data_IF_140529291491
#
_entry.id   IF_140529291491
#
_cell.length_a   1.000
_cell.length_b   1.000
_cell.length_c   1.000
_cell.angle_alpha   90.00
_cell.angle_beta   90.00
_cell.angle_gamma   90.00
#
_symmetry.space_group_name_H-M   'P 1'
#
loop_
_entity.id
_entity.type
_entity.pdbx_description
1 polymer ?
#
# COMPACT_ATOMS: atom_id res chain seq x y z
N UNK A 1 35.56 -55.01 4.20
CA UNK A 1 35.78 -55.37 5.69
C UNK A 1 34.27 -55.58 6.01
N UNK A 2 34.24 -56.85 6.78
CA UNK A 2 32.76 -57.19 7.37
C UNK A 2 33.21 -57.01 8.56
N UNK A 3 32.38 -55.82 9.34
CA UNK A 3 32.69 -55.70 10.57
C UNK A 3 31.26 -56.22 11.13
N UNK A 4 31.42 -57.17 12.54
CA UNK A 4 30.19 -58.01 13.37
C UNK A 4 29.48 -57.26 13.69
N UNK A 5 28.31 -57.33 13.33
CA UNK A 5 27.10 -56.44 14.28
C UNK A 5 27.43 -56.12 15.85
N UNK A 6 28.08 -57.02 16.37
CA UNK A 6 28.06 -56.68 18.02
C UNK A 6 29.67 -56.04 17.88
N UNK A 7 30.34 -55.28 17.16
CA UNK A 7 31.54 -54.39 17.32
C UNK A 7 31.17 -53.31 16.80
N UNK A 8 29.68 -53.19 15.76
CA UNK A 8 28.92 -52.14 15.28
C UNK A 8 28.74 -51.11 16.62
N UNK A 9 28.33 -52.50 17.34
CA UNK A 9 27.43 -51.47 18.87
C UNK A 9 28.08 -51.34 19.91
N UNK A 10 29.40 -51.55 19.70
CA UNK A 10 30.83 -50.83 20.34
C UNK A 10 30.79 -49.49 20.23
N UNK A 11 30.64 -49.56 19.03
CA UNK A 11 31.58 -47.65 18.32
C UNK A 11 30.82 -46.94 19.42
N UNK A 12 31.06 -46.51 20.35
CA UNK A 12 30.29 -45.25 20.74
C UNK A 12 32.04 -44.41 21.09
N UNK A 13 31.40 -43.31 20.50
CA UNK A 13 32.94 -42.08 19.72
C UNK A 13 33.72 -41.59 21.14
N UNK A 14 34.60 -42.82 20.71
CA UNK A 14 35.98 -41.86 21.99
C UNK A 14 36.00 -40.74 22.22
N UNK A 15 35.17 -39.77 22.53
CA UNK A 15 35.46 -38.53 23.33
C UNK A 15 36.57 -38.51 24.03
N UNK A 16 37.73 -38.53 24.19
CA UNK A 16 38.87 -37.74 25.43
C UNK A 16 38.40 -37.32 26.35
N UNK A 17 37.98 -37.97 27.19
CA UNK A 17 37.40 -37.27 28.67
C UNK A 17 38.62 -37.01 29.26
N UNK A 18 38.96 -35.28 28.91
CA UNK A 18 40.09 -34.91 29.78
C UNK A 18 38.95 -34.45 31.24
N UNK A 19 39.52 -35.04 32.16
CA UNK A 19 39.37 -34.79 33.63
C UNK A 19 37.67 -34.56 34.00
N UNK A 20 37.56 -36.07 34.58
CA UNK A 20 36.32 -35.88 35.68
C UNK A 20 36.36 -35.00 37.00
N UNK A 21 35.70 -33.69 36.57
CA UNK A 21 35.39 -33.10 38.19
C UNK A 21 34.33 -34.08 38.86
N UNK A 22 34.71 -34.37 40.04
CA UNK A 22 33.81 -35.27 41.14
C UNK A 22 33.02 -33.69 41.19
N UNK A 23 31.49 -33.78 40.74
CA UNK A 23 30.63 -32.89 41.86
C UNK A 23 30.07 -33.93 43.41
N UNK A 24 29.86 -33.49 43.99
CA UNK A 24 29.60 -33.51 45.08
C UNK A 24 28.28 -33.50 45.87
N UNK A 25 27.98 -32.82 44.69
CA UNK A 25 26.29 -32.53 44.83
C UNK A 25 25.49 -33.17 43.67
N UNK A 26 24.51 -33.86 44.03
CA UNK A 26 23.34 -34.37 43.26
C UNK A 26 23.49 -33.24 41.90
N UNK A 27 23.35 -33.97 40.54
CA UNK A 27 23.51 -33.00 39.30
C UNK A 27 21.79 -32.44 39.11
N UNK A 28 21.75 -31.03 39.38
CA UNK A 28 20.26 -30.40 39.08
C UNK A 28 19.84 -30.64 37.68
N UNK A 29 18.76 -30.77 37.82
CA UNK A 29 18.06 -31.02 35.96
C UNK A 29 18.98 -29.56 35.23
N UNK A 30 18.46 -28.87 35.22
CA UNK A 30 19.14 -27.88 34.52
C UNK A 30 21.03 -27.71 34.39
N UNK A 31 21.43 -28.42 35.13
CA UNK A 31 22.97 -28.19 35.18
C UNK A 31 23.48 -29.56 34.09
N UNK A 32 22.50 -30.95 34.33
CA UNK A 32 22.35 -31.79 32.82
C UNK A 32 21.85 -31.06 31.67
N UNK A 33 20.97 -30.34 31.42
CA UNK A 33 20.43 -29.90 30.30
C UNK A 33 21.52 -28.82 29.68
N UNK A 34 22.13 -28.13 30.51
CA UNK A 34 23.52 -27.31 30.13
C UNK A 34 24.43 -28.15 29.42
N UNK A 35 24.81 -29.17 30.35
CA UNK A 35 25.66 -29.85 30.18
C UNK A 35 25.57 -30.84 28.56
N UNK A 36 24.34 -31.06 28.37
CA UNK A 36 23.82 -31.47 27.02
C UNK A 36 24.36 -30.45 25.64
N UNK A 37 23.74 -29.60 26.23
CA UNK A 37 23.41 -28.59 25.34
C UNK A 37 24.97 -28.19 25.12
N UNK A 38 25.85 -28.09 25.58
CA UNK A 38 27.69 -28.10 25.50
C UNK A 38 28.47 -29.42 24.87
N UNK A 39 27.40 -30.43 24.63
CA UNK A 39 28.22 -31.81 24.30
C UNK A 39 27.99 -31.52 22.70
N UNK A 40 27.27 -31.04 22.31
CA UNK A 40 26.99 -31.20 20.84
C UNK A 40 26.69 -29.51 20.13
N UNK A 41 27.78 -28.98 20.36
CA UNK A 41 27.60 -27.30 20.11
C UNK A 41 27.50 -26.94 18.49
N UNK A 42 27.36 -27.37 17.41
CA UNK A 42 27.30 -27.35 16.41
C UNK A 42 25.60 -27.37 15.96
N UNK A 43 25.39 -28.70 16.62
CA UNK A 43 23.86 -28.70 16.45
C UNK A 43 23.12 -28.08 17.28
N UNK A 44 23.34 -27.54 18.36
CA UNK A 44 22.45 -26.76 19.43
C UNK A 44 22.73 -25.35 18.72
N UNK A 45 23.70 -24.71 18.43
CA UNK A 45 23.92 -23.32 17.56
C UNK A 45 22.67 -23.42 16.46
N UNK A 46 22.96 -24.63 15.69
CA UNK A 46 21.89 -25.10 14.61
C UNK A 46 20.52 -24.32 15.25
N UNK A 47 20.17 -25.11 16.05
CA UNK A 47 18.85 -25.19 16.50
C UNK A 47 18.29 -23.55 17.37
N UNK A 48 19.02 -23.20 18.04
CA UNK A 48 19.14 -21.40 18.72
C UNK A 48 18.60 -20.54 17.15
N UNK A 49 19.64 -20.65 16.37
CA UNK A 49 19.51 -20.38 15.08
C UNK A 49 18.07 -20.28 14.35
N UNK A 50 17.69 -21.60 14.15
CA UNK A 50 16.56 -22.04 13.57
C UNK A 50 15.46 -21.42 14.47
N UNK A 51 15.56 -21.62 15.85
CA UNK A 51 14.62 -20.93 16.66
C UNK A 51 14.26 -19.60 16.57
N UNK A 52 15.23 -19.13 16.78
CA UNK A 52 15.50 -17.41 17.13
C UNK A 52 14.93 -16.83 15.70
N UNK A 53 15.17 -17.50 14.74
CA UNK A 53 14.64 -17.12 12.85
C UNK A 53 13.07 -16.78 13.09
N UNK A 54 12.64 -18.36 13.70
CA UNK A 54 11.32 -18.61 13.45
C UNK A 54 10.83 -17.53 14.59
N UNK A 55 10.79 -17.15 15.75
CA UNK A 55 10.60 -16.14 16.68
C UNK A 55 10.44 -14.75 16.11
N UNK A 56 11.79 -14.16 15.27
CA UNK A 56 11.90 -13.14 14.78
C UNK A 56 10.85 -13.12 13.74
N UNK A 57 10.28 -14.40 12.90
CA UNK A 57 9.67 -14.13 11.70
C UNK A 57 8.03 -14.05 12.06
N UNK A 58 7.83 -14.57 13.13
CA UNK A 58 6.48 -14.38 13.62
C UNK A 58 6.36 -13.10 14.21
N UNK A 59 7.34 -12.45 14.78
CA UNK A 59 7.08 -11.11 15.48
C UNK A 59 6.86 -10.53 14.65
N UNK A 60 7.65 -10.40 13.54
CA UNK A 60 7.51 -9.28 12.09
C UNK A 60 6.35 -9.06 11.43
N UNK A 61 5.77 -10.54 10.94
CA UNK A 61 4.31 -11.12 10.57
C UNK A 61 3.23 -10.17 11.33
N UNK A 62 3.52 -10.49 13.38
CA UNK A 62 2.64 -9.96 13.78
C UNK A 62 2.23 -8.34 14.14
N UNK A 63 3.66 -7.91 14.08
CA UNK A 63 3.84 -6.12 14.34
C UNK A 63 3.17 -6.24 13.01
N UNK A 64 3.55 -6.65 11.85
CA UNK A 64 3.06 -5.83 10.10
C UNK A 64 1.37 -5.93 10.09
N UNK A 65 0.65 -6.89 10.82
CA UNK A 65 -0.55 -7.27 10.86
C UNK A 65 -1.52 -6.35 11.52
N UNK A 66 -0.14 -6.06 13.07
CA UNK A 66 -1.01 -5.22 14.18
C UNK A 66 -0.83 -3.95 14.15
N UNK A 67 0.34 -3.21 12.85
CA UNK A 67 0.49 -1.81 12.69
C UNK A 67 -0.66 -1.54 11.43
N UNK A 68 -1.18 -2.48 10.53
CA UNK A 68 -1.47 -1.84 9.39
C UNK A 68 -3.44 -1.68 10.01
N UNK A 69 -3.10 -0.09 9.62
CA UNK A 69 -4.50 0.69 9.89
C UNK A 69 -5.16 0.32 9.12
N UNK A 70 -6.10 -0.23 8.54
CA UNK A 70 -7.29 -0.45 7.68
C UNK A 70 -8.07 0.38 7.10
N UNK A 71 -8.56 1.22 8.40
CA UNK A 71 -9.31 2.21 8.09
C UNK A 71 -8.77 3.59 7.54
N UNK A 72 -7.10 3.91 7.94
CA UNK A 72 -6.66 5.12 7.04
C UNK A 72 -6.34 4.53 5.65
N UNK A 73 -5.84 3.19 5.33
CA UNK A 73 -5.96 2.75 4.10
C UNK A 73 -7.05 2.98 3.62
N UNK A 74 -8.13 2.54 4.16
CA UNK A 74 -9.72 2.59 3.05
C UNK A 74 -10.01 4.07 3.15
N UNK A 75 -9.86 5.07 3.88
CA UNK A 75 -10.15 6.56 3.93
C UNK A 75 -8.93 7.32 2.43
N UNK A 76 -8.15 6.80 2.66
CA UNK A 76 -6.72 7.17 1.43
C UNK A 76 -7.67 7.07 -0.28
N UNK A 77 -8.62 6.03 -0.20
CA UNK A 77 -8.44 5.49 -1.37
C UNK A 77 -10.18 6.16 -1.69
N UNK A 78 -11.33 6.35 -0.68
CA UNK A 78 -13.03 6.42 -0.88
C UNK A 78 -12.90 7.35 0.22
N UNK A 79 -14.05 7.86 0.31
CA UNK A 79 -15.28 8.66 1.04
C UNK A 79 -15.95 8.04 1.91
N UNK A 80 -16.41 6.47 0.79
CA UNK A 80 -17.61 5.53 1.18
C UNK A 80 -17.11 4.27 2.06
N UNK A 81 -17.86 4.05 3.08
CA UNK A 81 -17.62 2.53 3.81
C UNK A 81 -18.00 1.09 2.83
N UNK A 82 -19.11 2.05 1.96
CA UNK A 82 -19.44 0.89 0.59
C UNK A 82 -19.35 1.53 -0.07
N UNK A 83 -19.33 0.62 -1.56
CA UNK A 83 -19.27 1.19 -2.84
C UNK A 83 -19.99 0.04 -3.78
N UNK A 84 -21.05 0.67 -4.14
CA UNK A 84 -21.87 -0.20 -5.27
C UNK A 84 -21.64 0.08 -5.99
N UNK A 85 -21.00 -0.39 -7.82
CA UNK A 85 -20.65 -0.02 -8.66
C UNK A 85 -20.85 -1.46 -9.99
N UNK A 86 -20.79 -0.95 -11.33
CA UNK A 86 -20.63 -2.26 -12.04
C UNK A 86 -19.31 -2.35 -11.74
N UNK A 87 -19.51 -4.24 -12.67
CA UNK A 87 -17.97 -4.98 -12.75
C UNK A 87 -16.74 -4.02 -13.07
N UNK A 88 -16.99 -2.87 -14.72
CA UNK A 88 -15.95 -2.65 -15.03
C UNK A 88 -15.60 -1.21 -14.35
N UNK A 89 -16.54 -0.60 -13.49
CA UNK A 89 -15.95 0.46 -12.65
C UNK A 89 -14.67 -0.38 -11.55
N UNK A 90 -14.83 -1.66 -11.35
CA UNK A 90 -13.90 -1.73 -10.28
C UNK A 90 -12.42 -2.61 -10.99
N UNK A 91 -12.66 -2.86 -12.36
CA UNK A 91 -11.67 -3.13 -13.35
C UNK A 91 -10.83 -1.92 -13.62
N UNK A 92 -11.06 -0.62 -13.40
CA UNK A 92 -10.70 0.31 -14.48
C UNK A 92 -10.83 0.07 -15.81
N UNK A 93 -12.15 -0.80 -16.37
CA UNK A 93 -12.65 -0.65 -17.73
C UNK A 93 -13.02 0.62 -17.95
N UNK A 94 -13.39 0.83 -19.39
CA UNK A 94 -14.60 1.45 -20.30
C UNK A 94 -16.35 0.41 -19.62
N UNK A 95 -17.21 1.75 -18.80
CA UNK A 95 -18.32 0.93 -17.89
C UNK A 95 -19.01 0.96 -19.71
N UNK A 96 -19.58 -0.44 -19.92
CA UNK A 96 -20.54 -0.34 -20.97
C UNK A 96 -21.59 -0.17 -20.48
N UNK A 97 -21.77 -0.29 -19.11
CA UNK A 97 -23.30 -0.36 -17.93
C UNK A 97 -23.00 0.57 -16.93
N UNK A 98 -23.77 1.34 -16.32
CA UNK A 98 -24.04 2.02 -15.33
C UNK A 98 -24.84 1.44 -14.49
N UNK A 99 -25.35 1.82 -13.22
CA UNK A 99 -25.93 1.32 -12.67
C UNK A 99 -27.20 2.74 -12.70
N UNK A 100 -28.64 1.57 -12.95
CA UNK A 100 -29.63 2.98 -13.21
C UNK A 100 -30.23 3.93 -12.13
N UNK A 101 -30.46 4.80 -12.43
CA UNK A 101 -31.16 5.49 -11.45
C UNK A 101 -32.41 4.91 -10.95
N UNK A 102 -32.94 4.16 -11.51
CA UNK A 102 -33.93 3.52 -10.42
C UNK A 102 -33.32 2.69 -9.58
N UNK A 103 -32.13 2.14 -9.28
CA UNK A 103 -31.63 0.94 -8.66
C UNK A 103 -31.11 1.80 -7.63
N UNK A 104 -30.43 3.47 -7.73
CA UNK A 104 -29.89 3.99 -7.09
C UNK A 104 -31.05 4.52 -6.20
N UNK A 105 -32.02 4.40 -6.54
CA UNK A 105 -33.19 5.44 -5.89
C UNK A 105 -33.36 4.30 -4.68
N UNK A 106 -34.08 2.74 -5.46
CA UNK A 106 -33.85 1.88 -4.44
C UNK A 106 -32.79 1.33 -3.21
N UNK A 107 -31.68 1.84 -3.82
CA UNK A 107 -30.91 1.72 -2.84
C UNK A 107 -30.94 3.06 -1.47
N UNK A 108 -31.05 4.40 -1.81
CA UNK A 108 -31.10 5.29 -1.16
C UNK A 108 -32.13 5.33 -0.07
N UNK A 109 -33.21 4.48 -0.85
CA UNK A 109 -34.45 4.35 0.54
C UNK A 109 -34.36 3.14 1.09
N UNK A 110 -33.66 2.30 1.23
CA UNK A 110 -33.00 1.13 1.87
C UNK A 110 -31.64 1.16 2.94
N UNK A 111 -30.93 2.43 2.92
CA UNK A 111 -30.31 2.61 3.41
C UNK A 111 -30.33 3.63 4.31
N UNK A 112 -31.48 4.15 5.19
CA UNK A 112 -32.53 5.42 5.72
C UNK A 112 -31.48 6.26 6.82
N UNK A 113 -31.11 5.75 7.28
CA UNK A 113 -29.94 6.38 8.46
C UNK A 113 -28.42 6.43 8.63
N UNK A 114 -27.72 6.40 6.59
CA UNK A 114 -26.69 6.31 6.80
C UNK A 114 -26.46 7.72 5.71
N UNK A 115 -25.19 8.45 5.83
CA UNK A 115 -24.96 9.33 4.46
C UNK A 115 -24.55 8.42 3.14
N UNK A 116 -25.75 8.94 2.29
CA UNK A 116 -25.37 8.40 0.89
C UNK A 116 -25.55 9.23 0.02
N UNK A 117 -24.76 8.85 -1.08
CA UNK A 117 -24.85 9.80 -2.67
C UNK A 117 -24.44 9.10 -3.79
N UNK A 118 -24.19 9.65 -4.52
CA UNK A 118 -24.09 9.02 -6.27
C UNK A 118 -22.77 9.82 -6.28
N UNK A 119 -21.90 8.81 -7.09
CA UNK A 119 -20.98 9.14 -7.96
C UNK A 119 -20.96 9.03 -9.60
N UNK A 120 -20.34 9.87 -10.29
CA UNK A 120 -19.78 9.65 -11.73
C UNK A 120 -18.55 9.50 -11.61
N UNK A 121 -17.79 9.37 -12.74
CA UNK A 121 -16.57 9.05 -12.97
C UNK A 121 -16.29 9.03 -14.58
N UNK A 122 -15.36 10.08 -15.17
CA UNK A 122 -15.52 10.11 -16.40
C UNK A 122 -14.24 8.86 -16.47
N UNK A 123 -14.51 8.31 -17.76
CA UNK A 123 -13.51 7.71 -18.28
C UNK A 123 -11.64 8.48 -18.82
N UNK A 124 -11.34 7.61 -19.14
CA UNK A 124 -9.97 7.96 -19.72
C UNK A 124 -9.66 8.77 -20.74
N UNK A 125 -10.44 9.46 -21.58
CA UNK A 125 -10.97 9.81 -22.59
C UNK A 125 -10.28 11.68 -22.09
N UNK A 126 -10.64 12.04 -20.87
CA UNK A 126 -10.64 13.43 -20.02
C UNK A 126 -8.70 13.47 -20.42
N UNK A 127 -8.21 14.67 -20.65
CA UNK A 127 -7.07 14.76 -20.44
C UNK A 127 -7.21 16.58 -19.71
N UNK A 128 -5.81 16.49 -19.54
CA UNK A 128 -5.67 17.55 -18.76
C UNK A 128 -4.17 18.22 -19.69
N UNK A 129 -4.28 19.55 -20.10
CA UNK A 129 -2.70 20.03 -20.40
C UNK A 129 -2.11 20.68 -19.46
N UNK A 130 -0.92 20.31 -20.09
CA UNK A 130 0.16 20.59 -18.96
C UNK A 130 1.57 21.49 -19.85
N UNK A 131 1.88 22.38 -19.06
CA UNK A 131 3.32 22.88 -19.61
C UNK A 131 4.49 22.11 -19.00
N UNK A 132 5.93 21.73 -19.92
CA UNK A 132 6.77 20.83 -19.62
C UNK A 132 7.07 20.81 -18.30
N UNK A 133 7.38 22.09 -17.33
CA UNK A 133 8.05 22.41 -16.10
C UNK A 133 6.74 21.47 -15.21
N UNK A 134 5.85 21.52 -15.52
CA UNK A 134 4.51 21.11 -14.73
C UNK A 134 4.32 19.68 -14.89
N UNK A 135 4.64 18.98 -15.84
CA UNK A 135 4.76 17.86 -16.59
C UNK A 135 6.27 16.77 -16.08
N UNK A 136 7.43 17.92 -15.53
CA UNK A 136 8.62 17.13 -15.17
C UNK A 136 8.29 17.01 -13.26
N UNK A 137 7.44 17.92 -13.05
CA UNK A 137 7.26 17.54 -11.52
C UNK A 137 6.69 16.94 -10.95
N UNK A 138 5.11 16.12 -11.72
CA UNK A 138 4.87 15.43 -11.73
C UNK A 138 5.37 13.71 -12.41
N UNK A 139 5.82 13.85 -13.13
CA UNK A 139 5.96 12.23 -14.05
C UNK A 139 7.71 11.97 -13.10
N UNK A 140 8.69 13.22 -12.13
CA UNK A 140 10.05 12.63 -11.87
C UNK A 140 10.06 11.40 -10.54
N UNK A 141 8.52 11.22 -10.28
CA UNK A 141 8.71 10.07 -9.02
C UNK A 141 8.71 8.43 -9.87
N UNK A 142 8.21 8.87 -11.23
CA UNK A 142 7.68 7.56 -11.63
C UNK A 142 8.23 7.29 -12.95
N UNK A 143 9.10 7.99 -13.29
CA UNK A 143 10.15 8.53 -14.23
C UNK A 143 11.37 8.71 -14.18
N UNK A 144 12.32 7.63 -14.24
CA UNK A 144 13.75 8.15 -14.04
C UNK A 144 14.38 9.45 -14.97
N UNK A 145 14.99 10.42 -14.48
CA UNK A 145 15.34 11.34 -15.11
C UNK A 145 15.65 11.21 -17.07
N UNK A 146 16.11 9.89 -17.33
CA UNK A 146 16.84 9.88 -19.06
C UNK A 146 15.35 10.02 -20.00
N UNK A 147 14.64 8.98 -19.21
CA UNK A 147 12.88 8.67 -19.62
C UNK A 147 12.21 9.48 -19.34
N UNK A 148 12.17 10.39 -18.37
CA UNK A 148 11.55 12.01 -18.42
C UNK A 148 11.88 13.09 -19.31
N UNK A 149 13.42 13.08 -19.80
CA UNK A 149 14.34 13.68 -20.82
C UNK A 149 13.76 13.77 -22.52
N UNK A 150 13.85 11.78 -22.47
CA UNK A 150 13.23 11.69 -23.92
C UNK A 150 11.90 12.01 -24.47
N UNK A 151 10.96 12.08 -23.30
CA UNK A 151 9.38 12.12 -23.38
C UNK A 151 9.36 13.64 -23.71
N UNK A 152 9.54 14.39 -22.91
CA UNK A 152 9.56 16.09 -23.04
C UNK A 152 10.29 16.08 -24.56
N UNK A 153 11.45 15.71 -24.98
CA UNK A 153 11.76 15.96 -26.09
C UNK A 153 11.08 15.47 -27.11
N UNK A 154 10.32 14.29 -27.59
CA UNK A 154 8.99 14.19 -27.97
C UNK A 154 8.04 14.50 -27.90
N UNK A 155 7.63 15.37 -27.16
CA UNK A 155 6.69 16.80 -27.06
C UNK A 155 7.10 17.65 -27.83
N UNK A 156 8.18 18.30 -27.31
CA UNK A 156 8.92 19.39 -27.96
C UNK A 156 9.02 19.49 -29.45
N UNK A 157 9.58 18.04 -29.57
CA UNK A 157 10.20 18.20 -31.34
C UNK A 157 8.71 18.08 -32.34
N UNK A 158 7.68 17.31 -31.68
CA UNK A 158 6.40 17.72 -32.42
C UNK A 158 5.62 18.99 -32.52
N UNK A 159 6.07 20.05 -31.78
CA UNK A 159 5.10 21.09 -31.25
C UNK A 159 3.46 20.22 -30.63
N UNK A 160 3.83 19.31 -29.82
CA UNK A 160 2.53 19.91 -29.41
C UNK A 160 2.55 19.46 -27.82
N UNK A 161 1.49 20.09 -27.21
CA UNK A 161 1.58 20.64 -25.91
C UNK A 161 1.56 19.00 -25.23
N UNK A 162 1.74 19.07 -23.82
CA UNK A 162 1.97 17.66 -23.08
C UNK A 162 0.03 17.75 -22.80
N UNK A 163 0.01 16.87 -22.85
CA UNK A 163 -1.46 15.78 -22.37
C UNK A 163 -1.35 14.68 -21.14
N UNK A 164 -1.94 15.08 -20.66
CA UNK A 164 -2.22 13.48 -19.28
C UNK A 164 -3.18 12.98 -19.07
N UNK A 165 -3.67 12.18 -19.08
CA UNK A 165 -4.85 11.42 -18.86
C UNK A 165 -5.16 11.85 -17.54
N UNK A 166 -6.47 12.12 -17.50
CA UNK A 166 -6.91 12.11 -15.72
C UNK A 166 -8.52 11.77 -15.65
N UNK A 167 -8.63 11.63 -14.61
CA UNK A 167 -10.03 11.06 -14.40
C UNK A 167 -10.62 11.86 -13.47
N UNK A 168 -12.08 12.24 -13.85
CA UNK A 168 -13.15 13.24 -13.05
C UNK A 168 -13.92 12.74 -12.05
N UNK A 169 -13.94 12.50 -11.14
CA UNK A 169 -15.35 12.01 -10.42
C UNK A 169 -15.89 13.40 -9.80
N UNK A 170 -17.26 13.23 -10.35
CA UNK A 170 -18.52 14.32 -9.52
C UNK A 170 -19.28 13.66 -8.36
N UNK A 171 -19.56 14.18 -7.43
CA UNK A 171 -20.14 13.43 -6.19
C UNK A 171 -21.06 14.41 -5.78
N UNK A 172 -21.95 13.08 -5.12
CA UNK A 172 -22.97 14.25 -4.47
C UNK A 172 -23.11 14.93 -3.18
N UNK A 173 -22.90 16.00 -3.53
CA UNK A 173 -22.85 17.00 -2.50
C UNK A 173 -22.84 16.64 -0.67
N UNK A 174 -23.99 15.62 -0.60
CA UNK A 174 -23.82 14.82 0.91
C UNK A 174 -22.66 14.10 1.57
N UNK A 175 -21.50 13.49 0.05
CA UNK A 175 -20.56 12.71 0.57
C UNK A 175 -19.13 13.71 0.41
N UNK A 176 -19.29 15.38 0.33
CA UNK A 176 -18.12 15.84 0.85
C UNK A 176 -18.49 16.28 1.96
N UNK A 177 -19.29 15.69 2.78
CA UNK A 177 -18.73 15.80 4.60
C UNK A 177 -17.77 14.79 5.21
N UNK A 178 -17.78 13.57 4.45
CA UNK A 178 -16.61 13.10 4.42
C UNK A 178 -14.96 12.85 3.74
N UNK A 179 -15.15 14.12 2.86
CA UNK A 179 -14.00 14.18 2.61
C UNK A 179 -13.29 15.44 3.72
N UNK A 180 -11.37 15.10 3.56
CA UNK A 180 -11.14 15.48 4.39
C UNK A 180 -10.29 16.56 3.24
N UNK A 181 -11.04 18.04 3.82
CA UNK A 181 -9.81 19.63 3.53
C UNK A 181 -8.86 19.57 3.63
N UNK A 182 -7.18 19.61 2.85
CA UNK A 182 -6.13 20.01 3.08
C UNK A 182 -5.52 21.17 3.28
N UNK A 183 -6.54 21.87 1.97
CA UNK A 183 -5.84 22.98 2.11
C UNK A 183 -7.05 23.61 0.69
N UNK A 184 -7.48 25.43 1.02
CA UNK A 184 -8.45 25.83 0.14
C UNK A 184 -10.28 25.35 0.78
N UNK A 185 -11.10 25.41 0.76
CA UNK A 185 -12.68 25.75 0.38
C UNK A 185 -13.23 25.16 -0.75
N UNK A 186 -14.30 24.12 0.15
CA UNK A 186 -15.21 23.61 -0.76
C UNK A 186 -16.40 24.25 -1.58
N UNK A 187 -16.79 25.60 -0.83
CA UNK A 187 -17.80 26.55 -1.72
C UNK A 187 -17.64 26.81 -2.74
N UNK A 188 -15.93 26.95 -3.63
CA UNK A 188 -16.78 26.95 -5.01
C UNK A 188 -17.04 25.86 -5.85
N UNK A 189 -16.84 24.70 -5.12
CA UNK A 189 -17.28 23.62 -5.96
C UNK A 189 -19.16 23.79 -6.47
N UNK A 190 -19.81 24.49 -5.28
CA UNK A 190 -21.29 24.63 -5.28
C UNK A 190 -21.93 25.51 -6.00
N UNK A 191 -21.13 26.29 -6.51
CA UNK A 191 -21.74 27.51 -7.33
C UNK A 191 -21.43 27.50 -8.68
N UNK A 192 -22.57 27.06 -9.09
CA UNK A 192 -22.95 27.17 -10.77
C UNK A 192 -22.55 28.12 -11.81
N UNK A 193 -21.69 29.13 -11.14
CA UNK A 193 -21.00 30.02 -11.83
C UNK A 193 -19.11 29.95 -11.86
N UNK A 194 -18.80 29.07 -11.12
CA UNK A 194 -17.70 28.92 -10.86
C UNK A 194 -17.23 27.55 -11.50
N UNK A 195 -16.17 27.36 -12.30
CA UNK A 195 -15.72 26.17 -12.82
C UNK A 195 -14.77 25.74 -11.91
N UNK A 196 -15.01 25.21 -10.26
CA UNK A 196 -13.94 24.69 -10.00
C UNK A 196 -14.14 23.31 -9.54
N UNK A 197 -12.63 23.04 -9.44
CA UNK A 197 -12.29 21.10 -9.00
C UNK A 197 -11.54 21.34 -7.72
N UNK A 198 -12.09 20.79 -6.79
CA UNK A 198 -10.59 20.08 -5.85
C UNK A 198 -9.81 18.70 -6.53
N UNK A 199 -8.60 18.62 -6.37
CA UNK A 199 -7.82 17.52 -6.33
C UNK A 199 -7.29 16.67 -5.05
N UNK A 200 -7.49 15.20 -5.49
CA UNK A 200 -7.40 14.43 -4.70
C UNK A 200 -5.26 14.13 -4.23
N UNK A 201 -4.95 14.32 -3.69
CA UNK A 201 -3.83 14.43 -3.02
C UNK A 201 -3.53 12.80 -2.28
N UNK A 202 -2.14 12.50 -2.44
CA UNK A 202 -1.54 11.59 -1.63
C UNK A 202 -0.86 12.10 -0.20
N UNK A 203 -1.33 11.53 0.74
CA UNK A 203 -0.31 11.79 2.05
C UNK A 203 0.19 10.53 2.54
N UNK A 204 0.90 11.27 3.71
CA UNK A 204 1.93 9.88 4.32
C UNK A 204 0.84 9.42 5.46
N UNK A 205 1.69 8.39 6.22
CA UNK A 205 0.83 7.99 7.51
C UNK A 205 1.28 9.48 8.57
N UNK A 206 1.53 10.24 8.46
CA UNK A 206 1.02 11.67 9.09
C UNK A 206 0.80 12.24 8.77
N UNK A 207 -0.22 12.26 7.55
CA UNK A 207 -1.37 13.34 6.89
C UNK A 207 -0.41 14.39 6.09
N UNK A 208 0.63 14.39 6.56
CA UNK A 208 1.25 15.41 5.31
C UNK A 208 1.72 15.02 3.69
N UNK A 209 1.03 16.24 2.65
CA UNK A 209 0.66 15.81 1.64
C UNK A 209 2.28 15.16 0.70
N UNK A 210 2.03 14.00 0.26
CA UNK A 210 3.45 13.12 -0.69
C UNK A 210 3.69 14.09 -1.81
N UNK A 211 5.02 14.49 -2.21
CA UNK A 211 5.13 14.80 -3.51
C UNK A 211 4.48 16.48 -3.42
N UNK A 212 4.45 17.25 -2.64
CA UNK A 212 3.18 18.39 -2.52
C UNK A 212 3.55 19.48 -4.23
N UNK A 213 4.97 19.47 -4.37
CA UNK A 213 5.19 20.17 -5.80
C UNK A 213 4.88 19.19 -7.32
N UNK A 214 4.30 18.40 -7.02
CA UNK A 214 3.32 17.90 -8.30
C UNK A 214 1.83 18.48 -8.35
N UNK A 215 1.37 18.65 -7.32
CA UNK A 215 -0.20 19.30 -7.18
C UNK A 215 0.26 20.67 -7.64
N UNK A 216 -0.86 21.19 -8.36
CA UNK A 216 -1.87 22.35 -8.78
C UNK A 216 -1.56 23.39 -7.49
N UNK A 217 -1.20 24.60 -7.09
CA UNK A 217 -1.57 25.10 -6.02
C UNK A 217 -3.15 25.50 -5.95
N UNK A 218 -3.66 26.19 -4.50
CA UNK A 218 -5.11 26.03 -4.62
C UNK A 218 -5.08 27.72 -5.12
N UNK A 219 -6.02 27.88 -6.36
CA UNK A 219 -6.39 29.74 -7.17
C UNK A 219 -5.52 29.14 -8.60
N UNK A 220 -4.75 28.25 -8.58
CA UNK A 220 -4.38 28.36 -9.59
C UNK A 220 -5.43 27.54 -11.06
N UNK A 221 -4.81 27.65 -12.65
CA UNK A 221 -6.38 27.34 -13.31
C UNK A 221 -5.67 25.81 -14.78
N UNK A 222 -6.59 25.05 -14.28
CA UNK A 222 -6.63 23.82 -15.10
C UNK A 222 -6.99 24.29 -16.56
N UNK A 223 -6.42 23.43 -17.44
CA UNK A 223 -6.96 23.55 -19.21
C UNK A 223 -7.42 22.13 -19.59
N UNK A 224 -8.25 21.66 -19.16
CA UNK A 224 -8.96 20.27 -19.60
C UNK A 224 -9.36 20.21 -20.92
N UNK A 225 -9.23 19.33 -21.47
CA UNK A 225 -9.96 18.84 -22.72
C UNK A 225 -10.82 17.65 -22.61
N UNK A 226 -11.66 17.35 -22.99
CA UNK A 226 -12.27 15.77 -23.41
C UNK A 226 -12.72 15.60 -24.74
N UNK A 227 -12.13 14.57 -25.09
CA UNK A 227 -11.98 13.83 -26.14
C UNK A 227 -13.29 12.47 -26.28
N UNK A 228 -14.28 13.58 -27.24
CA UNK A 228 -15.06 12.01 -28.13
C UNK A 228 -15.03 11.18 -28.43
#
# INVERSE_FOLDING_TARGET
AKVSPVEATKYTECVSVKKKRRSSHGAKVYQMAFANLGRNKKKTVLVVISLALSVTLLNVLCSFVGGFDTEKYISQRTCADFIVSSTDYFRYNDADEYISEETIAEIQENTSETVSGSGYMTDMTTMVWMDTEQYKKMAVPYLGEEELEEKVKYYEKRGSEIKTPTILEGLDEALFEKVTVLDGELDPLFDENINAIAIRVETDDYGNVENIERYPKVGDTLTMVYQN
#
